data_IF_683127427669
#
_entry.id   IF_683127427669
#
_cell.length_a   1.000
_cell.length_b   1.000
_cell.length_c   1.000
_cell.angle_alpha   90.00
_cell.angle_beta   90.00
_cell.angle_gamma   90.00
#
_symmetry.space_group_name_H-M   'P 1'
#
loop_
_entity.id
_entity.type
_entity.pdbx_description
1 polymer ?
#
# COMPACT_ATOMS: atom_id res chain seq x y z
N UNK A 1 -32.42 3.48 -0.05
CA UNK A 1 -31.67 2.62 0.97
C UNK A 1 -31.03 3.60 1.65
N UNK A 2 -31.26 3.67 3.44
CA UNK A 2 -30.31 4.70 4.42
C UNK A 2 -29.32 4.32 4.67
N UNK A 3 -28.24 4.81 4.23
CA UNK A 3 -26.86 4.30 4.41
C UNK A 3 -26.99 4.61 6.21
N UNK A 4 -26.64 4.04 6.95
CA UNK A 4 -26.12 4.16 8.51
C UNK A 4 -25.52 5.69 8.66
N UNK A 5 -25.68 6.62 9.20
CA UNK A 5 -24.63 8.09 9.43
C UNK A 5 -23.60 7.64 10.24
N UNK A 6 -23.54 6.44 10.71
CA UNK A 6 -22.04 5.80 11.03
C UNK A 6 -21.21 5.24 9.84
N UNK A 7 -21.74 4.90 9.08
CA UNK A 7 -20.60 4.19 7.76
C UNK A 7 -20.38 5.33 6.81
N UNK A 8 -21.58 6.50 6.61
CA UNK A 8 -21.10 7.71 5.85
C UNK A 8 -20.02 8.72 6.89
N UNK A 9 -19.52 8.87 8.20
CA UNK A 9 -18.88 9.05 8.99
C UNK A 9 -17.47 8.41 8.85
N UNK A 10 -17.95 7.07 8.95
CA UNK A 10 -16.44 6.57 8.78
C UNK A 10 -16.02 6.59 7.56
N UNK A 11 -16.78 6.44 6.35
CA UNK A 11 -16.40 6.50 4.91
C UNK A 11 -15.26 7.80 4.67
N UNK A 12 -15.95 9.14 5.14
CA UNK A 12 -15.73 9.91 5.31
C UNK A 12 -14.43 10.40 5.57
N UNK A 13 -14.57 9.67 7.17
CA UNK A 13 -12.65 10.27 7.85
C UNK A 13 -11.67 9.30 6.74
N UNK A 14 -12.31 7.80 6.49
CA UNK A 14 -10.71 7.02 5.88
C UNK A 14 -10.85 8.14 4.70
N UNK A 15 -12.08 8.33 3.58
CA UNK A 15 -10.96 9.08 2.38
C UNK A 15 -10.34 10.66 3.01
N UNK A 16 -10.47 11.08 4.30
CA UNK A 16 -9.46 12.39 4.56
C UNK A 16 -8.41 11.64 5.20
N UNK A 17 -8.72 10.40 5.32
CA UNK A 17 -6.53 9.94 5.74
C UNK A 17 -5.99 9.55 4.39
N UNK A 18 -6.92 8.98 3.39
CA UNK A 18 -6.41 8.35 2.07
C UNK A 18 -5.88 9.41 1.35
N UNK A 19 -6.07 10.91 1.66
CA UNK A 19 -5.41 11.63 0.96
C UNK A 19 -4.24 12.53 2.01
N UNK A 20 -4.26 12.28 2.71
CA UNK A 20 -2.98 12.93 3.70
C UNK A 20 -1.76 11.61 4.13
N UNK A 21 -2.43 10.52 3.40
CA UNK A 21 -0.96 9.31 3.56
C UNK A 21 -1.11 8.61 2.41
N UNK A 22 0.47 8.02 2.47
CA UNK A 22 0.71 7.31 1.10
C UNK A 22 2.46 7.39 1.17
N UNK A 23 2.53 6.73 0.18
CA UNK A 23 4.14 6.26 0.11
C UNK A 23 4.63 6.78 -1.24
N UNK A 24 5.03 7.34 -1.41
CA UNK A 24 5.62 7.90 -2.85
C UNK A 24 6.48 6.62 -3.71
N UNK A 25 5.97 7.06 -4.90
CA UNK A 25 6.18 5.58 -5.70
C UNK A 25 6.61 5.76 -6.76
N UNK A 26 8.03 4.99 -7.55
CA UNK A 26 8.42 5.40 -8.70
C UNK A 26 7.47 4.08 -9.48
N UNK A 27 7.44 4.23 -10.91
CA UNK A 27 7.44 3.39 -11.28
C UNK A 27 7.56 2.26 -11.62
N UNK A 28 9.16 1.49 -11.49
CA UNK A 28 9.21 0.52 -10.75
C UNK A 28 8.67 -0.17 -9.73
N UNK A 29 8.70 0.29 -8.55
CA UNK A 29 8.38 0.37 -7.41
C UNK A 29 6.80 -0.08 -7.15
N UNK A 30 6.05 0.79 -8.19
CA UNK A 30 4.73 0.23 -8.62
C UNK A 30 4.60 -0.93 -8.75
N UNK A 31 5.25 -1.05 -9.90
CA UNK A 31 5.26 -2.87 -10.71
C UNK A 31 5.56 -3.57 -9.29
N UNK A 32 6.29 -4.08 -8.46
CA UNK A 32 6.84 -4.68 -8.23
C UNK A 32 6.00 -4.63 -6.82
N UNK A 33 5.22 -3.61 -5.82
CA UNK A 33 4.53 -3.73 -5.36
C UNK A 33 2.64 -4.28 -5.97
N UNK A 34 2.41 -4.35 -7.44
CA UNK A 34 1.09 -5.01 -7.69
C UNK A 34 1.40 -5.93 -8.17
N UNK A 35 2.64 -6.68 -8.03
CA UNK A 35 2.54 -8.16 -8.63
C UNK A 35 3.08 -8.72 -7.15
N UNK A 36 3.61 -8.13 -6.01
CA UNK A 36 3.18 -8.76 -4.53
C UNK A 36 1.83 -8.65 -4.41
N UNK A 37 1.30 -7.79 -4.47
CA UNK A 37 -0.41 -7.19 -4.02
C UNK A 37 -1.08 -8.39 -4.51
N UNK A 38 -0.78 -9.19 -5.94
CA UNK A 38 -1.49 -9.86 -6.60
C UNK A 38 -2.94 -9.57 -6.83
N UNK A 39 -3.68 -10.14 -6.11
CA UNK A 39 -5.44 -10.02 -6.57
C UNK A 39 -6.23 -10.07 -5.51
N UNK A 40 -6.89 -9.37 -5.31
CA UNK A 40 -7.99 -9.18 -4.20
C UNK A 40 -7.85 -8.60 -2.84
N UNK A 41 -8.32 -9.05 -2.23
CA UNK A 41 -8.09 -7.99 -0.64
C UNK A 41 -6.33 -7.79 0.33
N UNK A 42 -5.86 -7.35 0.39
CA UNK A 42 -4.63 -7.92 0.84
C UNK A 42 -5.11 -7.43 3.06
N UNK A 43 -4.86 -8.64 3.41
CA UNK A 43 -4.91 -8.17 5.19
C UNK A 43 -3.87 -7.11 5.53
N UNK A 44 -4.28 -6.97 7.09
CA UNK A 44 -3.50 -5.95 7.05
C UNK A 44 -1.91 -6.46 7.97
N UNK A 45 -1.79 -8.04 8.07
CA UNK A 45 -0.60 -8.30 8.28
C UNK A 45 -0.20 -8.74 7.00
N UNK A 46 -0.42 -8.60 5.73
CA UNK A 46 -0.07 -8.77 4.53
C UNK A 46 1.21 -7.40 4.12
N UNK A 47 -0.21 -6.47 4.33
CA UNK A 47 0.61 -4.79 4.42
C UNK A 47 1.54 -4.46 5.49
N UNK A 48 1.52 -4.85 6.57
CA UNK A 48 2.46 -5.13 7.39
C UNK A 48 4.47 -5.41 7.12
N UNK A 49 4.00 -7.17 6.33
CA UNK A 49 5.07 -7.40 6.07
C UNK A 49 5.43 -7.36 4.61
N UNK A 50 4.79 -6.31 3.90
CA UNK A 50 5.09 -5.73 2.00
C UNK A 50 6.90 -5.37 1.95
N UNK A 51 7.48 -4.98 3.07
CA UNK A 51 8.74 -4.62 3.22
C UNK A 51 9.88 -5.96 3.11
N UNK A 52 9.51 -6.66 4.01
CA UNK A 52 9.78 -8.44 4.08
C UNK A 52 9.69 -9.08 2.47
N UNK A 53 7.99 -8.67 1.94
CA UNK A 53 8.09 -9.42 0.49
C UNK A 53 8.85 -9.18 -0.43
N UNK A 54 9.11 -8.03 -0.32
CA UNK A 54 9.99 -6.63 -1.51
C UNK A 54 11.59 -7.30 -1.23
N UNK A 55 11.57 -7.61 -0.37
CA UNK A 55 13.31 -8.18 -0.17
C UNK A 55 13.44 -9.87 -0.77
N UNK A 56 12.45 -10.40 -0.25
CA UNK A 56 12.49 -11.63 -0.74
C UNK A 56 11.78 -11.84 -2.03
N UNK A 57 11.46 -11.38 -2.23
CA UNK A 57 10.60 -11.84 -4.24
C UNK A 57 11.96 -11.80 -4.99
N UNK A 58 12.10 -12.55 -5.90
CA UNK A 58 12.35 -13.02 -7.33
C UNK A 58 12.41 -11.20 -7.83
N UNK A 59 10.92 -10.82 -8.03
CA UNK A 59 10.48 -9.85 -8.98
C UNK A 59 12.23 -8.68 -9.41
N UNK A 60 12.18 -8.80 -10.39
CA UNK A 60 12.86 -7.44 -10.95
C UNK A 60 12.53 -6.83 -12.47
N UNK A 61 12.96 -5.20 -12.41
CA UNK A 61 12.46 -4.38 -13.76
C UNK A 61 13.66 -3.63 -13.58
N UNK A 62 13.73 -3.04 -15.29
CA UNK A 62 15.02 -1.72 -15.01
C UNK A 62 14.24 -0.82 -14.12
N UNK A 63 15.63 -0.35 -13.46
CA UNK A 63 15.32 1.28 -12.44
C UNK A 63 15.12 0.29 -11.12
N UNK A 64 14.85 -0.26 -10.58
CA UNK A 64 14.19 -0.98 -9.48
C UNK A 64 15.50 -0.96 -8.47
N UNK A 65 14.78 -0.48 -7.64
CA UNK A 65 16.24 -0.68 -6.16
C UNK A 65 15.11 -1.03 -4.95
N UNK A 66 15.05 -2.52 -5.11
CA UNK A 66 14.45 -3.53 -3.76
C UNK A 66 14.80 -2.58 -2.69
N UNK A 67 15.80 -2.17 -2.41
CA UNK A 67 16.69 -2.26 -1.01
C UNK A 67 15.74 -0.66 -0.45
N UNK A 68 16.37 0.19 -1.64
CA UNK A 68 15.51 1.51 -1.09
C UNK A 68 13.94 1.70 -1.16
N UNK A 69 13.15 0.90 -1.98
CA UNK A 69 12.01 0.31 -1.89
C UNK A 69 11.61 -0.10 -0.19
N UNK A 70 12.22 -1.15 0.18
CA UNK A 70 12.21 -1.80 1.32
C UNK A 70 12.35 -1.18 2.63
N UNK A 71 13.54 -0.05 2.33
CA UNK A 71 13.86 1.05 3.94
C UNK A 71 12.70 1.81 3.46
N UNK A 72 12.20 2.40 2.34
CA UNK A 72 10.68 3.20 1.95
C UNK A 72 9.81 2.67 2.79
N UNK A 73 9.37 1.53 2.86
CA UNK A 73 8.32 0.70 3.52
C UNK A 73 8.36 0.94 4.75
N UNK A 74 9.85 0.27 5.33
CA UNK A 74 10.03 -0.05 6.91
C UNK A 74 9.77 1.44 7.54
N UNK A 75 9.92 2.46 6.80
CA UNK A 75 10.14 3.85 7.56
C UNK A 75 8.32 4.67 7.61
N UNK A 76 7.86 4.31 6.82
CA UNK A 76 6.32 4.06 6.50
C UNK A 76 5.54 4.45 7.61
N UNK A 77 4.66 4.72 7.81
CA UNK A 77 3.55 4.33 9.01
C UNK A 77 2.72 3.27 8.60
N UNK A 78 1.94 2.81 9.05
CA UNK A 78 0.72 1.62 8.76
C UNK A 78 -0.05 2.67 8.03
N UNK A 79 -0.25 3.60 8.37
CA UNK A 79 -1.77 4.22 7.58
C UNK A 79 -1.74 4.72 6.54
N UNK A 80 -0.06 4.96 6.02
CA UNK A 80 0.48 5.27 4.85
C UNK A 80 0.76 4.21 3.79
N UNK A 81 1.11 3.22 4.71
CA UNK A 81 1.00 1.46 3.56
C UNK A 81 -0.37 1.16 3.20
N UNK A 82 -1.33 1.40 4.02
CA UNK A 82 -2.67 1.30 3.86
C UNK A 82 -3.09 1.93 2.38
N UNK A 83 -3.13 3.25 3.11
CA UNK A 83 -3.33 4.34 1.97
C UNK A 83 -2.53 3.89 0.91
N UNK A 84 -1.71 3.51 0.32
CA UNK A 84 -0.21 3.35 -0.63
C UNK A 84 -0.90 1.83 -1.41
N UNK A 85 -1.07 0.68 -0.87
CA UNK A 85 -2.34 -0.52 -1.40
C UNK A 85 -3.83 -0.26 -1.50
N UNK A 86 -4.12 0.66 -0.78
CA UNK A 86 -5.90 1.61 -1.77
C UNK A 86 -5.37 2.03 -3.16
N UNK A 87 -4.50 2.98 -2.71
CA UNK A 87 -3.88 3.74 -4.38
C UNK A 87 -3.93 2.68 -5.45
N UNK A 88 -3.30 1.59 -5.09
CA UNK A 88 -2.51 0.27 -6.18
C UNK A 88 -4.02 -0.27 -6.25
N UNK A 89 -5.28 -0.39 -5.99
CA UNK A 89 -6.33 -0.80 -6.65
C UNK A 89 -6.53 -2.28 -5.18
N UNK A 90 -6.09 -2.64 -4.37
CA UNK A 90 -5.87 -3.78 -3.39
C UNK A 90 -6.59 -3.50 -2.20
#
# INVERSE_FOLDING_TARGET
>A
MLISGKINRTAERYLELMKAHGVPLCEPERQCLVHLCGIGFMSTLEIRELAMEVELTSFDCEGLDKTALADKLKAASFADLVAMVESLGF
#
